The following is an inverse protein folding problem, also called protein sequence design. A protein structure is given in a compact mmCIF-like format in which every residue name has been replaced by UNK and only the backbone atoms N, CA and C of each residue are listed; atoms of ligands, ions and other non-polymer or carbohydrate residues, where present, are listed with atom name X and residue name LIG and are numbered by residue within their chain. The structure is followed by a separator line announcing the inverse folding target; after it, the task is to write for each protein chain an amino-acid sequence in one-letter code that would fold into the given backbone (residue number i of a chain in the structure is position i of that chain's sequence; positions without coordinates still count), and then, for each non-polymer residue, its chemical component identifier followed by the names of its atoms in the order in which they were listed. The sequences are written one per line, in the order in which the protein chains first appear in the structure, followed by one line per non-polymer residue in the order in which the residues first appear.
data_IF_987469655816
#
_entry.id   IF_987469655816
#
_cell.length_a   1.000
_cell.length_b   1.000
_cell.length_c   1.000
_cell.angle_alpha   90.00
_cell.angle_beta   90.00
_cell.angle_gamma   90.00
#
_symmetry.space_group_name_H-M   'P 1'
#
loop_
_entity.id
_entity.type
_entity.pdbx_description
1 polymer ?
#
# COMPACT_ATOMS: atom_id res chain seq x y z
N UNK A 1 -30.86 4.14 -12.08
CA UNK A 1 -29.63 4.44 -11.58
C UNK A 1 -29.42 3.28 -11.02
N UNK A 2 -27.79 3.10 -11.48
CA UNK A 2 -27.66 1.22 -11.10
C UNK A 2 -26.94 1.53 -9.75
N UNK A 3 -27.50 -0.11 -9.36
CA UNK A 3 -27.25 -0.14 -7.78
C UNK A 3 -25.70 0.50 -6.96
N UNK A 4 -24.84 0.51 -8.45
CA UNK A 4 -23.77 0.73 -7.69
C UNK A 4 -23.45 2.14 -7.51
N UNK A 5 -24.21 2.73 -8.59
CA UNK A 5 -24.09 4.08 -8.72
C UNK A 5 -24.74 4.83 -7.79
N UNK A 6 -25.93 4.02 -7.14
CA UNK A 6 -26.98 4.68 -5.62
C UNK A 6 -26.47 4.38 -4.53
N UNK A 7 -25.04 3.28 -4.54
CA UNK A 7 -24.14 3.37 -3.45
C UNK A 7 -23.19 4.51 -3.16
N UNK A 8 -22.69 4.34 -4.51
CA UNK A 8 -21.30 5.45 -4.54
C UNK A 8 -22.11 6.60 -4.02
N UNK A 9 -23.42 7.04 -4.27
CA UNK A 9 -23.71 8.67 -4.01
C UNK A 9 -24.14 8.64 -2.73
N UNK A 10 -24.61 7.31 -1.78
CA UNK A 10 -24.77 7.05 -0.19
C UNK A 10 -23.11 7.46 0.52
N UNK A 11 -22.14 6.78 0.07
CA UNK A 11 -20.94 6.54 0.24
C UNK A 11 -20.46 8.04 0.54
N UNK A 12 -20.67 8.51 -1.00
CA UNK A 12 -20.17 10.15 -1.24
C UNK A 12 -20.41 11.09 -0.41
N UNK A 13 -22.06 10.96 0.20
CA UNK A 13 -22.48 11.62 1.44
C UNK A 13 -22.00 11.62 2.62
N UNK A 14 -21.92 10.01 3.17
CA UNK A 14 -21.78 9.49 4.28
C UNK A 14 -19.92 9.90 4.74
N UNK A 15 -19.05 9.63 3.77
CA UNK A 15 -17.69 9.77 3.75
C UNK A 15 -17.23 11.18 3.58
N UNK A 16 -18.20 12.13 2.73
CA UNK A 16 -18.09 13.54 2.45
C UNK A 16 -18.28 14.05 4.23
N UNK A 17 -19.47 13.85 4.79
CA UNK A 17 -19.09 14.62 6.28
C UNK A 17 -18.35 14.04 7.45
N UNK A 18 -17.82 12.58 7.53
CA UNK A 18 -17.02 12.14 8.20
C UNK A 18 -15.26 12.80 7.46
N UNK A 19 -15.02 12.64 6.19
CA UNK A 19 -13.58 13.48 6.48
C UNK A 19 -13.56 14.58 6.62
N UNK A 20 -14.81 15.69 6.24
CA UNK A 20 -15.16 16.94 6.76
C UNK A 20 -14.45 16.97 7.64
N UNK A 21 -15.75 16.57 8.56
CA UNK A 21 -15.17 16.12 10.41
C UNK A 21 -14.04 16.08 10.78
N UNK A 22 -13.25 14.82 10.18
CA UNK A 22 -11.85 14.93 10.63
C UNK A 22 -10.99 16.12 10.08
N UNK A 23 -10.92 16.40 9.04
CA UNK A 23 -10.49 17.22 8.54
C UNK A 23 -10.19 18.68 8.99
N UNK A 24 -11.31 19.17 9.85
CA UNK A 24 -11.86 20.22 10.86
C UNK A 24 -11.03 20.28 12.02
N UNK A 25 -11.31 18.90 12.54
CA UNK A 25 -10.52 18.57 13.99
C UNK A 25 -8.95 18.59 13.78
N UNK A 26 -8.42 17.95 12.77
CA UNK A 26 -7.27 17.91 12.43
C UNK A 26 -6.56 19.39 12.26
N UNK A 27 -7.50 20.33 11.72
CA UNK A 27 -6.33 21.54 11.02
C UNK A 27 -6.93 22.20 12.50
N UNK A 28 -7.38 22.25 13.61
CA UNK A 28 -7.58 22.66 15.25
C UNK A 28 -6.10 22.75 15.52
N UNK A 29 -6.10 20.81 15.27
CA UNK A 29 -4.69 20.61 15.99
C UNK A 29 -3.30 21.19 15.62
N UNK A 30 -3.38 21.28 14.02
CA UNK A 30 -2.44 21.98 13.39
C UNK A 30 -1.97 23.55 13.69
N UNK A 31 -3.05 24.54 13.45
CA UNK A 31 -3.15 25.61 13.97
C UNK A 31 -2.58 26.04 15.08
N UNK A 32 -2.63 24.72 16.38
CA UNK A 32 -2.11 25.20 17.40
C UNK A 32 0.08 24.54 17.06
N UNK A 33 -0.27 24.33 16.35
CA UNK A 33 1.46 23.88 16.17
C UNK A 33 2.10 24.77 15.06
N UNK A 34 1.49 25.46 14.49
CA UNK A 34 1.68 26.75 13.41
C UNK A 34 2.41 26.42 12.23
N UNK A 35 1.15 25.56 11.88
CA UNK A 35 1.11 24.94 10.47
C UNK A 35 0.90 26.17 9.52
N UNK A 36 1.70 26.05 8.13
CA UNK A 36 1.45 27.61 7.36
C UNK A 36 0.41 26.72 6.26
N UNK A 37 -0.63 27.17 6.48
CA UNK A 37 -1.97 26.36 5.32
C UNK A 37 -1.96 27.24 4.17
N UNK A 38 -1.22 28.02 3.96
CA UNK A 38 -0.98 28.51 2.69
C UNK A 38 1.04 28.02 1.92
N UNK A 39 0.99 27.26 2.41
CA UNK A 39 2.57 26.44 2.28
C UNK A 39 2.94 26.27 0.83
N UNK A 40 1.70 25.74 0.01
CA UNK A 40 1.90 25.62 -1.62
C UNK A 40 1.52 27.11 -2.11
N UNK A 41 0.76 27.88 -1.87
CA UNK A 41 -0.05 29.16 -2.75
C UNK A 41 1.70 30.28 -2.51
N UNK A 42 1.99 29.85 -1.03
CA UNK A 42 3.69 30.60 -1.06
C UNK A 42 4.51 30.28 -1.70
N UNK A 43 4.64 28.95 -2.02
CA UNK A 43 6.12 28.15 -3.48
C UNK A 43 6.87 29.06 -3.61
N UNK A 44 6.26 29.99 -4.35
CA UNK A 44 7.05 30.77 -5.48
C UNK A 44 7.97 31.54 -4.88
N UNK A 45 7.55 32.02 -3.73
CA UNK A 45 8.33 32.93 -2.64
C UNK A 45 9.73 32.85 -2.78
N UNK A 46 9.85 31.63 -2.94
CA UNK A 46 11.18 31.06 -1.90
C UNK A 46 11.79 30.89 -3.45
N UNK A 47 11.59 31.19 -4.42
CA UNK A 47 12.50 30.66 -5.40
C UNK A 47 13.57 31.71 -5.86
N UNK A 48 14.47 31.22 -6.65
CA UNK A 48 15.62 32.24 -7.39
C UNK A 48 15.28 32.20 -9.12
N UNK A 49 15.31 33.54 -9.23
CA UNK A 49 14.69 34.14 -10.47
C UNK A 49 14.60 32.84 -12.21
N UNK A 50 15.24 32.14 -12.05
CA UNK A 50 15.46 31.08 -13.44
C UNK A 50 14.27 29.82 -12.93
N UNK A 51 14.17 29.55 -11.37
CA UNK A 51 13.21 28.80 -11.12
C UNK A 51 12.14 29.49 -11.11
N UNK A 52 11.89 30.75 -10.94
CA UNK A 52 10.62 30.86 -11.27
C UNK A 52 10.14 31.63 -12.21
N UNK A 53 10.82 31.71 -13.43
CA UNK A 53 10.45 31.79 -14.81
C UNK A 53 10.16 30.81 -15.44
N UNK A 54 11.11 28.99 -15.44
CA UNK A 54 10.73 28.22 -15.37
C UNK A 54 8.73 27.81 -15.16
N UNK A 55 8.93 27.86 -13.43
CA UNK A 55 7.33 27.61 -12.93
C UNK A 55 6.47 28.52 -13.69
N UNK A 56 6.51 29.79 -13.56
CA UNK A 56 5.46 30.53 -13.94
C UNK A 56 5.18 30.18 -15.89
N UNK A 57 6.21 29.88 -16.54
CA UNK A 57 6.11 28.94 -17.77
C UNK A 57 5.43 28.04 -17.71
N UNK A 58 5.92 27.10 -16.94
CA UNK A 58 4.97 26.36 -16.76
C UNK A 58 3.81 26.10 -16.60
N UNK A 59 3.52 26.43 -15.97
CA UNK A 59 2.17 27.29 -15.36
C UNK A 59 1.40 27.98 -16.62
N UNK A 60 1.65 28.98 -16.96
CA UNK A 60 1.21 29.40 -18.51
C UNK A 60 0.60 28.48 -19.44
N UNK A 61 1.56 27.75 -19.63
CA UNK A 61 0.97 26.90 -20.39
C UNK A 61 0.34 25.82 -20.37
N UNK A 62 0.73 25.42 -18.58
CA UNK A 62 -0.77 24.35 -18.64
C UNK A 62 -2.02 24.88 -18.70
N UNK A 63 -2.20 26.08 -18.13
CA UNK A 63 -3.42 26.87 -18.42
C UNK A 63 -3.96 26.92 -19.99
N UNK A 64 -3.23 27.38 -20.62
CA UNK A 64 -3.65 27.55 -22.20
C UNK A 64 -3.73 26.07 -22.66
N UNK A 65 -2.95 25.09 -22.37
CA UNK A 65 -3.60 24.02 -22.80
C UNK A 65 -4.92 22.89 -22.33
N UNK A 66 -5.04 23.76 -21.29
CA UNK A 66 -6.24 23.77 -20.13
C UNK A 66 -7.77 24.30 -21.33
N UNK A 67 -7.52 25.01 -20.85
CA UNK A 67 -8.64 26.32 -21.78
C UNK A 67 -8.33 25.47 -23.03
N UNK A 68 -7.39 25.11 -24.06
CA UNK A 68 -7.82 24.15 -25.42
C UNK A 68 -8.47 23.24 -25.55
N UNK A 69 -8.00 22.22 -24.47
CA UNK A 69 -7.83 20.87 -24.61
C UNK A 69 -9.06 20.20 -23.44
N UNK A 70 -9.59 21.07 -23.04
CA UNK A 70 -10.12 20.72 -21.47
C UNK A 70 -9.73 20.29 -20.43
N UNK A 71 -10.63 19.26 -19.79
CA UNK A 71 -10.26 18.28 -18.67
C UNK A 71 -9.09 17.17 -19.32
N UNK A 72 -9.42 16.55 -20.28
CA UNK A 72 -8.60 15.74 -20.90
C UNK A 72 -6.81 15.41 -21.02
N UNK A 73 -6.44 17.24 -20.83
CA UNK A 73 -4.72 17.29 -20.87
C UNK A 73 -4.54 17.06 -19.49
N UNK A 74 -5.08 17.21 -18.60
CA UNK A 74 -4.73 17.13 -16.88
C UNK A 74 -4.28 16.39 -16.85
N UNK A 75 -4.44 14.88 -16.75
CA UNK A 75 -3.50 13.90 -16.64
C UNK A 75 -2.30 13.67 -17.32
N UNK A 76 -1.98 14.02 -18.30
CA UNK A 76 -1.21 14.51 -18.92
C UNK A 76 0.07 15.28 -18.52
N UNK A 77 -0.30 16.93 -18.26
CA UNK A 77 0.34 16.96 -17.44
C UNK A 77 1.03 17.22 -16.01
N UNK A 78 0.16 16.31 -15.30
CA UNK A 78 0.41 15.85 -14.33
C UNK A 78 1.56 15.08 -14.30
N UNK A 79 1.48 13.62 -14.85
CA UNK A 79 2.43 12.39 -15.54
C UNK A 79 3.70 12.97 -15.92
N UNK A 80 3.96 14.69 -15.89
CA UNK A 80 4.80 15.13 -16.57
C UNK A 80 5.73 15.44 -15.51
N UNK A 81 5.15 15.78 -14.13
CA UNK A 81 5.25 16.41 -12.93
C UNK A 81 5.52 15.49 -12.12
N UNK A 82 5.13 14.41 -12.15
CA UNK A 82 5.16 13.37 -11.37
C UNK A 82 6.94 12.50 -11.80
N UNK A 83 6.81 12.40 -13.25
CA UNK A 83 7.78 12.02 -13.48
C UNK A 83 9.30 13.07 -13.54
N UNK A 84 9.05 13.94 -13.05
CA UNK A 84 10.24 14.87 -13.03
C UNK A 84 10.15 15.19 -11.46
N UNK A 85 9.60 14.36 -10.13
CA UNK A 85 9.46 14.58 -9.15
C UNK A 85 9.05 16.28 -8.93
N UNK A 86 8.55 16.96 -9.54
CA UNK A 86 8.43 17.93 -9.20
C UNK A 86 6.92 18.87 -8.51
N UNK A 87 6.55 17.34 -7.14
CA UNK A 87 5.28 17.43 -6.75
C UNK A 87 4.68 19.03 -6.17
N UNK A 88 5.51 19.55 -5.48
CA UNK A 88 5.56 20.77 -4.90
C UNK A 88 4.60 21.74 -5.65
N UNK A 89 5.66 22.24 -7.12
CA UNK A 89 4.90 22.87 -8.08
C UNK A 89 3.96 22.06 -8.58
N UNK A 90 3.57 20.67 -8.67
CA UNK A 90 2.28 20.35 -9.20
C UNK A 90 1.00 20.94 -8.42
N UNK A 91 1.41 21.03 -7.17
CA UNK A 91 -0.14 21.14 -5.92
C UNK A 91 -0.11 22.62 -6.53
N UNK A 92 0.95 23.37 -6.43
CA UNK A 92 0.66 24.81 -6.90
C UNK A 92 0.02 25.19 -7.60
N UNK A 93 0.36 24.54 -9.50
CA UNK A 93 -0.21 24.24 -10.57
C UNK A 93 -1.85 24.17 -10.56
N UNK A 94 -2.30 23.03 -9.41
CA UNK A 94 -3.30 22.06 -9.70
C UNK A 94 -4.00 23.48 -8.50
N UNK A 95 -3.95 24.55 -7.78
CA UNK A 95 -4.08 24.98 -7.01
C UNK A 95 -4.51 26.30 -7.82
N UNK A 96 -3.79 26.86 -8.81
CA UNK A 96 -4.46 27.88 -9.94
C UNK A 96 -5.26 27.31 -10.77
N UNK A 97 -5.14 26.06 -11.46
CA UNK A 97 -6.17 25.80 -12.57
C UNK A 97 -7.50 25.49 -11.30
N UNK A 98 -7.68 25.58 -10.61
CA UNK A 98 -8.58 25.01 -9.33
C UNK A 98 -9.22 26.36 -9.09
N UNK A 99 -8.84 27.52 -8.71
CA UNK A 99 -8.97 28.71 -8.55
C UNK A 99 -9.98 29.41 -9.92
N UNK A 100 -9.15 29.41 -10.54
CA UNK A 100 -9.68 29.83 -12.29
C UNK A 100 -10.65 29.08 -12.72
N UNK A 101 -10.40 27.94 -12.60
CA UNK A 101 -12.15 27.44 -12.96
C UNK A 101 -13.09 27.31 -11.71
N UNK A 102 -12.76 27.64 -10.88
CA UNK A 102 -13.85 28.59 -9.64
C UNK A 102 -14.74 29.49 -10.25
N UNK A 103 -14.15 31.06 -10.71
CA UNK A 103 -14.39 32.26 -11.00
C UNK A 103 -15.03 32.23 -12.20
N UNK A 104 -14.16 31.45 -13.42
CA UNK A 104 -14.92 31.81 -14.82
C UNK A 104 -15.94 30.65 -15.21
N UNK A 105 -16.78 31.09 -15.22
CA UNK A 105 -18.45 30.22 -15.79
C UNK A 105 -18.33 29.27 -15.12
N UNK A 106 -19.35 29.50 -13.93
CA UNK A 106 -20.59 28.66 -13.39
C UNK A 106 -21.23 27.32 -14.14
N UNK A 107 -20.74 25.98 -13.20
CA UNK A 107 -21.41 24.70 -13.46
C UNK A 107 -21.36 24.41 -15.10
N UNK A 108 -20.84 24.36 -15.38
CA UNK A 108 -20.80 23.59 -17.03
C UNK A 108 -19.81 22.01 -16.42
N UNK A 109 -20.38 20.90 -17.17
CA UNK A 109 -19.72 19.98 -16.92
C UNK A 109 -18.29 19.73 -17.10
N UNK A 110 -17.52 20.18 -18.21
CA UNK A 110 -16.43 20.44 -18.55
C UNK A 110 -15.58 21.26 -17.28
N UNK A 111 -16.41 22.23 -16.80
CA UNK A 111 -15.57 22.93 -15.76
C UNK A 111 -15.37 21.94 -14.43
N UNK A 112 -16.36 21.34 -14.04
CA UNK A 112 -16.12 20.30 -12.92
C UNK A 112 -15.37 18.95 -13.45
N UNK A 113 -15.41 18.94 -14.05
CA UNK A 113 -14.45 17.78 -14.65
C UNK A 113 -13.15 18.29 -15.04
N UNK A 114 -12.68 19.70 -15.03
CA UNK A 114 -11.35 20.06 -15.14
C UNK A 114 -10.74 20.12 -13.26
N UNK A 115 -11.60 20.79 -12.82
CA UNK A 115 -11.34 20.61 -11.57
C UNK A 115 -11.57 19.24 -10.37
N UNK A 116 -11.96 18.53 -11.08
CA UNK A 116 -12.30 16.64 -10.43
C UNK A 116 -11.35 16.00 -10.91
N UNK A 117 -10.34 16.21 -11.72
CA UNK A 117 -8.85 15.61 -12.55
C UNK A 117 -8.06 16.34 -11.81
N UNK A 118 -8.40 17.74 -11.58
CA UNK A 118 -7.36 18.79 -11.22
C UNK A 118 -6.96 18.08 -9.22
N UNK A 119 -7.85 18.02 -8.60
CA UNK A 119 -8.36 17.76 -7.64
C UNK A 119 -7.93 16.45 -7.42
N UNK A 120 -8.47 15.28 -8.32
CA UNK A 120 -7.68 14.00 -7.98
C UNK A 120 -5.92 13.97 -8.26
N UNK A 121 -5.87 14.79 -9.30
CA UNK A 121 -3.73 14.60 -9.30
C UNK A 121 -3.39 15.40 -8.23
N UNK A 122 -3.71 16.37 -7.36
CA UNK A 122 -3.01 16.85 -6.64
C UNK A 122 -3.21 16.22 -5.24
N UNK A 123 -4.54 15.07 -4.89
CA UNK A 123 -4.51 14.10 -4.13
C UNK A 123 -3.23 12.90 -4.08
N UNK A 124 -3.33 12.75 -5.39
CA UNK A 124 -1.92 11.37 -6.35
C UNK A 124 -0.84 12.13 -5.65
N UNK A 125 -0.63 13.09 -5.99
CA UNK A 125 0.98 13.81 -5.55
C UNK A 125 1.12 14.35 -4.11
N UNK A 126 0.14 14.29 -3.41
CA UNK A 126 0.27 14.41 -1.61
C UNK A 126 0.18 13.27 -0.98
N UNK A 127 -0.25 12.25 -1.67
CA UNK A 127 0.10 10.77 -1.22
C UNK A 127 1.41 10.01 -1.34
N UNK A 128 2.04 10.65 -2.87
CA UNK A 128 3.39 10.41 -2.84
C UNK A 128 4.30 11.41 -1.80
N UNK A 129 3.90 12.56 -1.23
CA UNK A 129 4.73 13.46 -0.86
C UNK A 129 4.10 13.12 0.89
N UNK A 130 3.66 11.90 1.04
CA UNK A 130 3.01 12.05 2.60
C UNK A 130 2.51 13.19 3.39
N UNK A 131 1.64 13.82 2.72
CA UNK A 131 1.29 15.38 3.27
C UNK A 131 -0.02 15.67 3.52
N UNK A 132 -0.20 14.87 4.89
CA UNK A 132 -1.63 14.01 5.31
C UNK A 132 -3.02 15.70 5.48
N UNK A 133 -2.29 16.41 5.90
CA UNK A 133 -3.27 17.73 6.31
C UNK A 133 -3.80 18.06 5.20
N UNK A 134 -2.60 18.52 3.74
CA UNK A 134 -3.19 19.09 2.33
C UNK A 134 -4.28 18.11 1.87
N UNK A 135 -3.46 16.32 1.57
CA UNK A 135 -4.31 15.24 1.46
C UNK A 135 -6.25 15.48 1.68
N UNK A 136 -5.96 15.65 3.07
CA UNK A 136 -7.22 15.70 3.68
C UNK A 136 -8.49 17.19 3.21
N UNK A 137 -7.58 18.06 2.62
CA UNK A 137 -8.04 19.13 2.41
C UNK A 137 -8.59 18.91 1.37
N UNK A 138 -7.68 18.54 -0.01
CA UNK A 138 -8.08 18.45 -1.55
C UNK A 138 -9.28 17.12 -1.57
N UNK A 139 -9.16 16.03 -0.72
CA UNK A 139 -10.38 15.19 -0.31
C UNK A 139 -11.27 15.59 -0.17
N UNK A 140 -11.57 16.48 0.46
CA UNK A 140 -12.68 16.90 1.04
C UNK A 140 -13.21 17.74 0.35
N UNK A 141 -12.90 18.66 -0.71
CA UNK A 141 -13.09 18.89 -2.06
C UNK A 141 -13.26 18.37 -2.70
N UNK A 142 -12.62 17.18 -3.08
CA UNK A 142 -13.19 16.39 -4.62
C UNK A 142 -14.37 15.71 -3.84
N UNK A 143 -14.41 15.16 -3.37
CA UNK A 143 -15.96 14.31 -2.48
C UNK A 143 -16.70 15.61 -2.66
N UNK A 144 -17.51 16.71 -2.50
CA UNK A 144 -17.87 18.09 -2.19
C UNK A 144 -18.20 17.99 -4.19
N UNK A 145 -17.14 18.40 -4.93
CA UNK A 145 -17.34 18.77 -6.22
C UNK A 145 -17.69 17.38 -7.28
N UNK A 146 -17.57 16.30 -6.37
CA UNK A 146 -17.89 14.90 -7.68
C UNK A 146 -19.71 14.57 -6.87
N UNK A 147 -19.62 14.91 -5.99
CA UNK A 147 -20.82 14.40 -5.42
C UNK A 147 -21.94 15.68 -6.13
N UNK A 148 -21.61 17.18 -6.02
CA UNK A 148 -22.45 17.93 -7.35
C UNK A 148 -22.54 17.30 -8.40
N UNK A 149 -21.26 17.28 -9.19
CA UNK A 149 -21.43 16.66 -10.74
C UNK A 149 -21.73 15.17 -10.55
N UNK A 150 -22.46 14.45 -10.36
CA UNK A 150 -23.67 13.31 -10.12
C UNK A 150 -24.72 14.24 -10.16
N UNK A 151 -25.07 14.52 -9.43
CA UNK A 151 -26.53 15.34 -8.97
C UNK A 151 -26.62 16.24 -10.52
N UNK A 152 -25.71 16.94 -10.99
CA UNK A 152 -25.86 17.86 -11.81
C UNK A 152 -25.84 17.47 -13.44
N UNK A 153 -25.01 16.41 -13.28
CA UNK A 153 -24.67 15.60 -14.61
C UNK A 153 -24.46 14.44 -14.73
N UNK A 154 -25.73 13.63 -14.50
CA UNK A 154 -25.59 12.13 -14.52
C UNK A 154 -25.58 11.38 -15.78
N UNK A 155 -26.15 11.88 -16.41
CA UNK A 155 -25.49 11.75 -18.03
C UNK A 155 -24.16 11.07 -18.44
N UNK A 156 -23.32 11.50 -17.58
CA UNK A 156 -21.61 11.46 -17.67
C UNK A 156 -21.34 10.26 -17.00
N UNK A 157 -21.72 8.63 -17.43
CA UNK A 157 -21.95 7.92 -16.62
C UNK A 157 -20.29 7.28 -16.57
N UNK A 158 -19.48 7.01 -17.95
CA UNK A 158 -18.25 7.03 -17.82
C UNK A 158 -17.31 7.63 -16.72
N UNK A 159 -17.49 8.60 -17.13
CA UNK A 159 -16.84 9.80 -16.48
C UNK A 159 -17.10 9.46 -14.67
N UNK A 160 -18.34 9.84 -13.98
CA UNK A 160 -18.90 9.44 -12.71
C UNK A 160 -18.43 7.96 -12.83
N UNK A 161 -18.39 6.74 -13.58
CA UNK A 161 -17.49 5.25 -12.91
C UNK A 161 -16.03 5.96 -12.90
N UNK A 162 -15.53 6.43 -13.71
CA UNK A 162 -13.77 6.93 -13.26
C UNK A 162 -13.68 7.83 -12.14
N UNK A 163 -14.16 8.82 -12.07
CA UNK A 163 -14.36 9.24 -10.71
C UNK A 163 -14.45 8.44 -9.53
N UNK A 164 -15.60 7.98 -9.31
CA UNK A 164 -15.69 6.91 -8.33
C UNK A 164 -14.71 5.72 -8.27
N UNK A 165 -13.97 5.23 -9.03
CA UNK A 165 -12.60 4.35 -8.86
C UNK A 165 -11.80 5.39 -7.60
N UNK A 166 -11.77 6.73 -8.38
CA UNK A 166 -10.56 7.43 -8.14
C UNK A 166 -11.18 7.63 -6.27
N UNK A 167 -12.41 7.87 -5.81
CA UNK A 167 -12.91 8.26 -4.98
C UNK A 167 -12.85 7.07 -3.59
N UNK A 168 -12.80 5.86 -4.19
CA UNK A 168 -12.58 4.78 -3.77
C UNK A 168 -11.22 4.38 -3.43
N UNK A 169 -10.52 4.76 -4.48
CA UNK A 169 -8.88 4.66 -3.86
C UNK A 169 -8.55 5.36 -2.96
N UNK A 170 -8.85 6.75 -2.95
CA UNK A 170 -8.59 7.83 -1.73
C UNK A 170 -8.93 7.22 -0.80
N UNK A 171 -10.50 6.75 -0.43
CA UNK A 171 -10.86 6.57 0.98
C UNK A 171 -10.19 5.18 1.19
N UNK A 172 -9.45 4.21 0.75
CA UNK A 172 -8.76 3.34 0.93
C UNK A 172 -7.30 3.52 1.57
N UNK A 173 -6.35 4.97 0.79
CA UNK A 173 -5.36 5.38 1.27
C UNK A 173 -5.82 6.04 3.12
N UNK A 174 -6.55 7.02 2.87
CA UNK A 174 -7.29 7.20 3.88
C UNK A 174 -7.49 6.61 5.02
N UNK A 175 -8.04 5.62 4.91
CA UNK A 175 -8.50 4.51 5.79
C UNK A 175 -7.31 4.07 6.52
N UNK A 176 -6.39 3.24 5.29
CA UNK A 176 -4.77 2.33 5.69
C UNK A 176 -4.14 3.91 6.21
N UNK A 177 -3.87 4.73 6.03
CA UNK A 177 -2.64 5.68 6.12
C UNK A 177 -3.25 6.68 7.27
N UNK A 178 -4.14 7.52 7.27
CA UNK A 178 -4.64 8.35 8.38
C UNK A 178 -5.43 7.88 9.21
N UNK A 179 -6.72 7.56 9.37
CA UNK A 179 -7.15 6.42 10.39
C UNK A 179 -6.55 5.17 11.00
N UNK A 180 -5.74 4.71 10.25
CA UNK A 180 -5.01 3.57 10.79
C UNK A 180 -6.40 2.45 11.02
N UNK A 181 -7.20 2.61 9.88
CA UNK A 181 -8.58 1.42 9.88
C UNK A 181 -8.16 0.49 8.82
N UNK A 182 -7.65 -0.77 9.16
CA UNK A 182 -7.59 -1.83 7.94
C UNK A 182 -8.96 -1.96 7.43
N UNK A 183 -10.04 -2.44 8.65
CA UNK A 183 -11.30 -2.87 8.13
C UNK A 183 -12.28 -2.26 7.36
N UNK A 184 -12.03 -0.74 7.73
CA UNK A 184 -12.28 0.56 6.58
C UNK A 184 -11.72 0.39 5.05
N UNK A 185 -10.38 0.14 5.17
CA UNK A 185 -9.61 0.17 4.09
C UNK A 185 -10.04 -1.02 2.90
N UNK A 186 -10.31 -2.41 4.07
CA UNK A 186 -10.53 -3.41 3.38
C UNK A 186 -11.69 -3.22 2.43
N UNK A 187 -12.73 -2.57 3.19
CA UNK A 187 -14.37 -2.19 2.68
C UNK A 187 -13.82 -1.37 1.54
N UNK A 188 -13.42 -0.12 1.34
CA UNK A 188 -12.89 0.65 0.59
C UNK A 188 -12.32 0.27 -1.08
N UNK A 189 -11.20 -0.79 -0.87
CA UNK A 189 -11.09 -1.51 -1.87
C UNK A 189 -11.57 -2.89 -2.35
N UNK A 190 -12.68 -3.49 -1.78
CA UNK A 190 -13.37 -4.20 -2.35
C UNK A 190 -14.68 -3.56 -3.12
N UNK A 191 -14.98 -2.43 -2.78
CA UNK A 191 -16.04 -1.18 -3.29
C UNK A 191 -15.59 -0.74 -4.43
N UNK A 192 -13.83 -0.40 -4.22
CA UNK A 192 -13.37 -0.27 -5.75
C UNK A 192 -13.10 -1.03 -6.91
N UNK A 193 -12.73 -2.48 -6.28
CA UNK A 193 -12.44 -3.68 -7.13
C UNK A 193 -13.91 -3.89 -8.17
N UNK A 194 -15.29 -4.14 -7.39
CA UNK A 194 -16.17 -4.29 -7.74
C UNK A 194 -17.07 -3.59 -8.45
N UNK A 195 -16.41 -1.90 -8.79
CA UNK A 195 -16.94 -0.68 -9.60
C UNK A 195 -16.38 -0.99 -10.61
N UNK A 196 -15.01 -1.57 -10.45
CA UNK A 196 -14.14 -2.16 -12.11
C UNK A 196 -14.45 -3.28 -12.53
N UNK A 197 -15.17 -4.00 -11.68
CA UNK A 197 -15.52 -5.17 -12.58
C UNK A 197 -16.96 -5.01 -13.25
N UNK A 198 -17.81 -4.35 -12.64
CA UNK A 198 -18.68 -3.49 -13.48
C UNK A 198 -18.36 -2.66 -14.78
N UNK A 199 -17.31 -2.01 -14.52
CA UNK A 199 -16.85 -0.92 -15.44
C UNK A 199 -16.88 -1.90 -16.95
N UNK A 200 -15.31 -3.11 -16.60
CA UNK A 200 -15.13 -3.89 -17.92
C UNK A 200 -15.95 -4.64 -18.11
N UNK A 201 -17.28 -5.36 -17.81
CA UNK A 201 -18.74 -5.47 -17.83
C UNK A 201 -19.35 -4.56 -19.38
N UNK A 202 -19.48 -3.67 -18.76
CA UNK A 202 -19.92 -2.31 -19.49
C UNK A 202 -18.64 -1.52 -20.53
N UNK A 203 -17.66 -2.34 -21.00
CA UNK A 203 -16.48 -2.27 -22.18
C UNK A 203 -16.15 -0.67 -22.04
N UNK A 204 -16.29 -0.11 -20.16
CA UNK A 204 -15.76 1.23 -19.80
C UNK A 204 -14.14 1.26 -20.03
N UNK A 205 -13.46 -0.17 -19.62
CA UNK A 205 -12.44 -0.15 -19.23
C UNK A 205 -12.15 -1.27 -20.43
N UNK A 206 -10.98 -1.76 -20.71
CA UNK A 206 -10.35 -2.55 -21.85
C UNK A 206 -9.48 -3.47 -21.84
N UNK A 207 -10.21 -4.90 -21.38
CA UNK A 207 -8.97 -5.61 -20.92
C UNK A 207 -8.27 -6.23 -22.26
N UNK A 208 -6.71 -6.79 -22.03
CA UNK A 208 -6.24 -6.84 -20.72
C UNK A 208 -5.05 -5.86 -20.32
N UNK A 209 -5.39 -4.39 -21.22
CA UNK A 209 -4.70 -2.81 -21.39
C UNK A 209 -4.53 -2.64 -19.44
N UNK A 210 -6.14 -2.36 -19.13
CA UNK A 210 -6.23 -2.75 -17.93
C UNK A 210 -6.64 -3.78 -17.36
N UNK A 211 -6.52 -4.01 -16.08
CA UNK A 211 -6.72 -5.33 -15.34
C UNK A 211 -7.00 -5.28 -13.76
N UNK A 212 -7.24 -5.93 -13.73
CA UNK A 212 -8.04 -5.50 -11.36
C UNK A 212 -6.40 -6.51 -10.37
N UNK A 213 -5.17 -6.85 -10.89
CA UNK A 213 -4.23 -7.39 -10.24
C UNK A 213 -3.81 -6.84 -9.21
N UNK A 214 -3.43 -5.31 -9.10
CA UNK A 214 -3.22 -4.74 -7.98
C UNK A 214 -4.35 -4.37 -7.10
N UNK A 215 -5.63 -4.38 -7.38
CA UNK A 215 -6.77 -4.57 -6.56
C UNK A 215 -6.61 -5.58 -5.37
N UNK A 216 -6.66 -6.57 -6.47
CA UNK A 216 -7.26 -8.13 -5.73
C UNK A 216 -5.80 -8.36 -4.73
N UNK A 217 -4.23 -7.98 -4.82
CA UNK A 217 -3.53 -8.43 -4.46
C UNK A 217 -3.66 -7.67 -2.72
N UNK A 218 -3.88 -6.33 -3.00
CA UNK A 218 -4.57 -5.72 -1.62
C UNK A 218 -5.45 -5.61 -0.83
N UNK A 219 -6.33 -6.04 -1.64
CA UNK A 219 -7.74 -7.06 -1.00
C UNK A 219 -6.84 -8.55 -0.09
N UNK A 220 -6.31 -9.05 -0.98
CA UNK A 220 -5.90 -10.45 -0.15
C UNK A 220 -4.79 -9.78 0.90
N UNK A 221 -4.00 -9.19 0.50
CA UNK A 221 -2.68 -8.44 1.91
C UNK A 221 -3.51 -7.92 2.98
N UNK A 222 -4.47 -6.91 2.88
CA UNK A 222 -4.85 -5.83 4.00
C UNK A 222 -5.65 -7.24 4.74
N UNK A 223 -6.84 -8.19 3.81
CA UNK A 223 -7.76 -9.38 4.59
C UNK A 223 -6.53 -9.83 5.89
N UNK A 224 -5.62 -10.23 5.30
CA UNK A 224 -4.94 -11.36 6.04
C UNK A 224 -4.40 -10.22 7.19
N UNK A 225 -4.18 -8.68 7.10
CA UNK A 225 -3.49 -7.83 8.17
C UNK A 225 -5.03 -7.36 9.59
N UNK A 226 -6.22 -7.89 9.39
CA UNK A 226 -7.47 -7.73 10.07
C UNK A 226 -7.06 -8.79 11.20
N UNK A 227 -7.69 -8.29 12.25
CA UNK A 227 -7.68 -9.34 13.24
C UNK A 227 -8.72 -9.10 13.97
N UNK A 228 -10.12 -8.84 13.67
CA UNK A 228 -11.61 -9.04 14.17
C UNK A 228 -12.10 -10.42 12.77
N UNK A 229 -11.73 -11.78 13.43
CA UNK A 229 -12.18 -12.78 12.69
C UNK A 229 -13.89 -12.78 12.61
N UNK A 230 -14.92 -11.91 12.81
CA UNK A 230 -16.36 -11.41 12.74
C UNK A 230 -16.21 -10.97 11.06
N UNK A 231 -15.41 -10.26 11.04
CA UNK A 231 -14.61 -9.08 9.60
C UNK A 231 -14.82 -10.31 8.84
N UNK A 232 -13.43 -10.87 8.89
CA UNK A 232 -12.75 -12.29 7.84
C UNK A 232 -14.06 -13.04 7.77
N UNK A 233 -15.02 -13.48 8.90
CA UNK A 233 -16.05 -14.23 8.18
C UNK A 233 -17.01 -13.94 7.38
N UNK A 234 -17.40 -12.69 7.18
CA UNK A 234 -17.87 -11.62 6.10
C UNK A 234 -17.59 -12.00 4.53
N UNK A 235 -16.24 -12.00 4.65
CA UNK A 235 -15.35 -12.32 3.39
C UNK A 235 -15.18 -13.39 2.57
N UNK A 236 -15.51 -13.72 1.54
CA UNK A 236 -14.82 -14.66 0.80
C UNK A 236 -13.61 -14.70 0.42
N UNK A 237 -12.42 -14.88 1.15
CA UNK A 237 -11.55 -14.83 0.27
C UNK A 237 -11.41 -15.33 -0.51
N UNK A 238 -11.32 -16.61 -0.48
CA UNK A 238 -11.32 -17.26 -1.45
C UNK A 238 -12.07 -17.08 -3.40
N UNK A 239 -12.95 -15.96 -3.10
CA UNK A 239 -13.23 -15.73 -4.21
C UNK A 239 -12.54 -14.81 -4.90
N UNK A 240 -11.22 -13.50 -4.23
CA UNK A 240 -11.02 -12.90 -4.80
C UNK A 240 -9.18 -13.63 -4.86
N UNK A 241 -8.72 -14.69 -3.91
CA UNK A 241 -7.94 -15.58 -4.76
C UNK A 241 -8.14 -16.22 -6.25
N UNK A 242 -9.13 -16.90 -6.52
CA UNK A 242 -9.63 -17.33 -7.36
C UNK A 242 -9.75 -16.27 -8.99
N UNK A 243 -9.85 -14.98 -9.01
CA UNK A 243 -10.76 -14.12 -9.27
C UNK A 243 -8.85 -13.41 -9.59
N UNK A 244 -7.62 -13.51 -9.17
CA UNK A 244 -6.52 -13.57 -8.92
C UNK A 244 -5.90 -14.26 -9.72
N UNK A 245 -6.09 -15.61 -10.11
CA UNK A 245 -5.88 -16.74 -10.28
C UNK A 245 -6.25 -16.62 -11.66
N UNK A 246 -7.44 -16.22 -12.24
CA UNK A 246 -8.40 -15.79 -13.74
C UNK A 246 -7.33 -14.76 -14.30
N UNK A 247 -7.50 -13.88 -13.51
CA UNK A 247 -6.38 -12.48 -13.78
C UNK A 247 -4.98 -12.91 -14.46
N UNK A 248 -4.40 -13.56 -13.63
CA UNK A 248 -3.12 -13.79 -14.47
C UNK A 248 -2.67 -14.97 -15.39
N UNK A 249 -3.61 -15.78 -15.44
CA UNK A 249 -4.00 -16.91 -16.60
C UNK A 249 -4.27 -16.09 -18.24
N UNK A 250 -5.23 -14.82 -17.62
CA UNK A 250 -5.49 -14.39 -19.04
C UNK A 250 -4.21 -13.07 -19.15
N UNK A 251 -3.58 -12.48 -18.38
CA UNK A 251 -2.39 -11.78 -18.57
C UNK A 251 -1.26 -12.96 -19.35
N UNK A 252 -0.98 -14.01 -18.76
CA UNK A 252 -0.16 -15.29 -19.57
C UNK A 252 -0.74 -15.19 -20.98
N UNK A 253 -1.34 -15.54 -21.08
CA UNK A 253 -2.41 -16.15 -22.53
C UNK A 253 -1.89 -14.41 -23.42
N UNK A 254 -2.51 -13.33 -23.00
CA UNK A 254 -2.43 -12.11 -23.58
C UNK A 254 -0.64 -12.06 -24.01
N UNK A 255 0.51 -11.63 -23.11
CA UNK A 255 1.72 -12.23 -23.24
C UNK A 255 1.80 -12.73 -23.80
N UNK A 256 1.70 -14.24 -23.91
CA UNK A 256 1.84 -15.66 -24.94
C UNK A 256 1.81 -14.87 -26.31
N UNK A 257 0.76 -14.54 -26.58
CA UNK A 257 -0.06 -14.32 -28.19
C UNK A 257 0.27 -12.87 -28.59
N UNK A 258 1.08 -11.88 -28.26
CA UNK A 258 1.05 -10.42 -28.67
C UNK A 258 2.49 -9.89 -28.83
N UNK A 259 3.77 -10.64 -28.81
CA UNK A 259 4.94 -10.29 -28.95
C UNK A 259 5.47 -8.96 -28.63
N UNK A 260 4.61 -7.98 -27.65
CA UNK A 260 4.79 -6.99 -27.15
C UNK A 260 4.34 -7.13 -25.43
N UNK A 261 5.79 -7.30 -24.78
CA UNK A 261 5.54 -7.99 -23.77
C UNK A 261 6.07 -6.95 -22.34
N UNK A 262 6.88 -5.99 -22.42
CA UNK A 262 7.79 -5.20 -21.86
C UNK A 262 6.64 -4.86 -20.35
N UNK A 263 5.39 -4.41 -20.81
CA UNK A 263 4.66 -3.33 -19.88
C UNK A 263 3.59 -4.09 -19.31
N UNK A 264 3.83 -5.58 -18.76
CA UNK A 264 2.70 -5.82 -18.14
C UNK A 264 3.12 -6.24 -17.07
N UNK A 265 4.80 -6.98 -16.77
CA UNK A 265 5.27 -7.40 -16.31
C UNK A 265 6.33 -6.64 -15.30
N UNK A 266 6.10 -5.07 -14.69
CA UNK A 266 6.76 -4.60 -14.48
C UNK A 266 7.85 -4.88 -12.96
N UNK A 267 8.62 -4.78 -12.74
CA UNK A 267 9.19 -5.34 -11.21
C UNK A 267 8.61 -5.00 -9.71
N UNK A 268 7.57 -3.69 -10.29
CA UNK A 268 6.89 -3.62 -8.70
C UNK A 268 6.10 -4.61 -9.16
N UNK A 269 4.63 -4.94 -10.03
CA UNK A 269 3.95 -5.74 -10.33
C UNK A 269 4.50 -7.58 -9.65
N UNK A 270 6.14 -7.89 -9.81
CA UNK A 270 6.37 -9.02 -9.45
C UNK A 270 6.48 -8.88 -7.82
N UNK A 271 7.23 -7.72 -7.18
CA UNK A 271 7.20 -7.84 -5.82
C UNK A 271 5.87 -7.47 -5.39
N UNK A 272 4.90 -7.35 -5.42
CA UNK A 272 3.64 -7.56 -5.09
C UNK A 272 2.82 -8.52 -5.38
N UNK A 273 2.90 -9.68 -6.48
CA UNK A 273 2.69 -10.69 -6.57
C UNK A 273 3.78 -11.74 -5.39
N UNK A 274 4.42 -11.56 -5.08
CA UNK A 274 5.45 -12.43 -4.52
C UNK A 274 5.27 -11.89 -3.44
N UNK A 275 5.23 -11.22 -2.65
CA UNK A 275 4.29 -10.49 -1.51
C UNK A 275 3.18 -11.34 -0.71
N UNK A 276 1.98 -11.49 -1.80
CA UNK A 276 0.69 -12.24 -1.62
C UNK A 276 1.41 -13.54 -2.00
N UNK A 277 2.53 -14.15 -2.30
CA UNK A 277 2.29 -16.08 -2.70
C UNK A 277 3.36 -15.82 -1.44
N UNK A 278 3.59 -15.26 -0.79
CA UNK A 278 5.05 -15.27 1.01
C UNK A 278 3.59 -15.61 1.85
N UNK A 279 2.56 -13.92 1.94
CA UNK A 279 1.78 -14.39 2.60
C UNK A 279 0.49 -15.65 2.61
N UNK A 280 0.15 -16.04 1.70
CA UNK A 280 -0.72 -17.36 1.08
C UNK A 280 -0.24 -18.72 1.82
N UNK A 281 1.40 -18.46 1.63
CA UNK A 281 2.01 -19.85 1.95
C UNK A 281 2.60 -19.58 3.49
N UNK A 282 2.43 -18.36 4.11
CA UNK A 282 3.19 -18.38 5.43
C UNK A 282 1.56 -18.74 6.48
N UNK A 283 0.67 -18.27 5.38
CA UNK A 283 -0.73 -18.71 6.50
C UNK A 283 -1.15 -19.78 6.18
N UNK A 284 -0.65 -21.08 5.79
CA UNK A 284 -1.39 -21.91 5.24
C UNK A 284 -2.12 -22.54 3.89
N UNK A 285 -2.31 -21.25 3.34
CA UNK A 285 -2.89 -21.86 1.47
C UNK A 285 -2.02 -22.29 0.35
N UNK A 286 -1.84 -23.52 1.16
CA UNK A 286 -0.77 -24.06 -0.03
C UNK A 286 -0.99 -24.13 -1.26
N UNK A 287 -2.58 -24.55 -1.13
CA UNK A 287 -2.92 -25.64 -2.87
C UNK A 287 -3.51 -23.97 -3.73
N UNK A 288 -3.75 -22.81 -3.05
CA UNK A 288 -3.94 -21.45 -3.81
C UNK A 288 -2.29 -21.17 -4.25
N UNK A 289 -1.65 -21.35 -3.30
CA UNK A 289 0.12 -20.68 -3.69
C UNK A 289 0.22 -21.37 -4.52
N UNK A 290 0.61 -23.09 -4.84
CA UNK A 290 0.64 -23.66 -5.78
C UNK A 290 0.21 -23.38 -7.16
N UNK A 291 -1.29 -23.21 -7.13
CA UNK A 291 -1.73 -22.64 -8.44
C UNK A 291 -1.54 -21.27 -9.08
N UNK A 292 -1.35 -20.40 -8.36
CA UNK A 292 -1.02 -19.20 -8.76
C UNK A 292 0.90 -19.43 -9.26
N UNK A 293 1.33 -19.92 -8.53
CA UNK A 293 2.58 -20.20 -8.98
C UNK A 293 2.95 -21.04 -10.18
N UNK A 294 1.99 -21.83 -10.27
CA UNK A 294 1.81 -22.67 -11.78
C UNK A 294 1.75 -22.26 -12.90
N UNK A 295 0.97 -20.78 -12.77
CA UNK A 295 0.75 -19.84 -13.97
C UNK A 295 2.08 -19.09 -14.40
N UNK A 296 2.84 -18.30 -13.30
CA UNK A 296 4.02 -17.80 -13.81
C UNK A 296 5.29 -17.99 -12.92
N UNK A 297 6.15 -19.28 -12.84
CA UNK A 297 6.84 -19.87 -12.06
C UNK A 297 8.07 -18.69 -12.28
N UNK A 298 8.24 -17.71 -13.10
CA UNK A 298 9.47 -17.23 -13.80
C UNK A 298 9.20 -15.84 -12.81
N UNK A 299 8.05 -15.33 -12.36
CA UNK A 299 7.64 -14.57 -11.68
C UNK A 299 8.34 -14.68 -10.13
N UNK A 300 8.91 -15.68 -9.76
CA UNK A 300 9.69 -15.90 -8.11
C UNK A 300 10.93 -15.61 -8.34
N UNK A 301 10.80 -14.36 -7.53
CA UNK A 301 12.03 -13.84 -7.56
C UNK A 301 12.93 -14.91 -6.35
N UNK A 302 14.47 -14.53 -6.06
CA UNK A 302 15.25 -15.43 -5.31
C UNK A 302 14.88 -14.75 -3.86
N UNK A 303 14.40 -14.29 -3.28
CA UNK A 303 14.10 -13.41 -2.10
C UNK A 303 12.85 -14.34 -1.92
N UNK A 304 11.86 -14.40 -2.47
CA UNK A 304 10.71 -15.27 -2.21
C UNK A 304 10.95 -16.63 -2.01
N UNK A 305 12.09 -17.19 -3.09
CA UNK A 305 12.34 -18.36 -3.07
C UNK A 305 13.23 -18.75 -1.81
N UNK A 306 14.36 -18.19 -1.08
CA UNK A 306 14.31 -18.31 0.15
C UNK A 306 12.99 -18.27 1.41
N UNK A 307 12.05 -17.35 1.75
CA UNK A 307 11.41 -17.28 2.40
C UNK A 307 10.80 -18.56 2.60
N UNK A 308 10.25 -19.24 1.17
CA UNK A 308 8.86 -20.55 0.77
C UNK A 308 10.12 -21.50 1.71
N UNK A 309 11.71 -21.01 0.89
CA UNK A 309 12.39 -22.44 1.88
C UNK A 309 12.69 -22.30 3.22
N UNK A 310 12.68 -21.53 4.36
CA UNK A 310 12.88 -21.40 5.03
C UNK A 310 11.44 -22.43 6.11
N UNK A 311 9.97 -21.18 5.41
CA UNK A 311 8.87 -22.16 6.28
C UNK A 311 8.88 -23.80 5.94
N UNK A 312 9.28 -24.43 4.73
CA UNK A 312 9.20 -25.53 4.30
C UNK A 312 9.90 -26.20 5.62
N UNK A 313 11.35 -25.55 5.68
CA UNK A 313 12.62 -25.81 6.59
C UNK A 313 11.50 -26.09 7.81
N UNK A 314 10.94 -25.03 8.59
CA UNK A 314 9.83 -25.07 9.73
C UNK A 314 9.45 -26.17 9.66
N UNK A 315 8.93 -26.56 9.06
CA UNK A 315 7.75 -27.73 9.09
C UNK A 315 8.12 -29.16 9.40
N UNK A 316 9.59 -29.23 9.04
CA UNK A 316 10.50 -30.84 9.22
C UNK A 316 10.45 -31.14 10.87
N UNK A 317 11.01 -32.05 11.06
CA UNK A 317 11.57 -32.76 12.45
C UNK A 317 12.86 -32.01 12.62
N UNK A 318 12.76 -31.80 13.77
CA UNK A 318 14.06 -31.15 14.48
C UNK A 318 15.20 -31.08 13.84
N UNK A 319 15.67 -32.59 13.87
CA UNK A 319 17.30 -32.87 13.26
C UNK A 319 17.46 -32.88 12.20
N UNK A 320 16.31 -32.79 11.27
CA UNK A 320 16.19 -32.71 9.90
C UNK A 320 16.53 -31.10 9.50
N UNK A 321 15.57 -30.36 10.30
CA UNK A 321 15.19 -29.11 10.01
C UNK A 321 16.77 -28.27 10.40
N UNK A 322 17.48 -28.57 11.49
CA UNK A 322 18.93 -27.93 11.61
C UNK A 322 19.57 -28.25 10.64
N UNK A 323 19.67 -29.44 9.91
CA UNK A 323 20.77 -30.12 9.53
C UNK A 323 20.55 -28.67 8.04
N UNK A 324 19.15 -29.15 7.56
CA UNK A 324 18.82 -27.89 6.69
C UNK A 324 19.48 -26.85 6.56
N UNK A 325 19.05 -26.24 7.55
CA UNK A 325 19.48 -24.69 8.38
C UNK A 325 21.09 -24.42 8.08
N UNK A 326 22.17 -25.18 8.09
CA UNK A 326 23.02 -24.86 8.08
C UNK A 326 23.78 -25.07 6.85
N UNK A 327 23.02 -25.70 5.89
CA UNK A 327 22.97 -25.64 4.16
C UNK A 327 22.56 -24.39 3.99
N UNK A 328 21.27 -23.76 4.23
CA UNK A 328 20.95 -23.06 3.88
C UNK A 328 21.27 -21.26 4.25
N UNK A 329 22.03 -21.63 5.21
CA UNK A 329 22.83 -20.28 5.62
C UNK A 329 24.05 -20.07 4.32
N UNK A 330 24.62 -20.44 3.96
CA UNK A 330 25.36 -20.59 2.87
C UNK A 330 24.68 -19.83 1.59
N UNK A 331 23.88 -20.00 1.47
CA UNK A 331 22.79 -19.31 0.39
C UNK A 331 22.49 -18.11 0.72
N UNK A 332 21.89 -18.08 2.44
CA UNK A 332 21.13 -16.84 2.68
C UNK A 332 22.17 -15.86 2.66
N UNK A 333 23.83 -16.44 3.35
CA UNK A 333 24.75 -15.07 2.98
C UNK A 333 25.34 -14.63 1.45
N UNK A 334 25.35 -15.74 0.26
CA UNK A 334 25.33 -15.04 -0.86
C UNK A 334 24.53 -14.12 -1.44
N UNK A 335 23.53 -14.71 -0.93
CA UNK A 335 22.40 -13.79 -1.24
C UNK A 335 22.21 -12.20 -0.87
N UNK A 336 22.62 -12.39 0.71
CA UNK A 336 22.69 -10.93 1.12
C UNK A 336 23.49 -9.43 0.28
N UNK A 337 24.32 -9.75 -0.52
CA UNK A 337 24.96 -8.73 -1.17
C UNK A 337 23.88 -8.24 -2.51
N UNK A 338 22.80 -9.01 -2.85
CA UNK A 338 22.27 -8.29 -3.59
C UNK A 338 20.51 -8.01 -3.28
N UNK A 339 20.83 -8.10 -1.61
CA UNK A 339 19.13 -7.42 -0.66
C UNK A 339 19.63 -6.30 -0.56
N UNK A 340 18.35 -5.98 -0.20
CA UNK A 340 17.90 -4.52 0.59
C UNK A 340 18.07 -4.68 1.78
N UNK A 341 18.31 -3.91 2.73
CA UNK A 341 18.14 -3.78 3.95
C UNK A 341 17.06 -4.55 4.74
N UNK A 342 15.98 -3.90 4.61
CA UNK A 342 14.64 -4.77 4.96
C UNK A 342 14.33 -6.04 4.38
N UNK A 343 14.85 -6.49 2.90
CA UNK A 343 14.78 -7.76 2.78
C UNK A 343 16.01 -8.68 3.42
N UNK A 344 16.69 -8.41 3.80
CA UNK A 344 17.99 -9.05 4.70
C UNK A 344 17.55 -9.16 6.09
N UNK A 345 17.08 -8.15 6.44
CA UNK A 345 15.80 -7.84 7.93
C UNK A 345 14.97 -9.35 8.68
N UNK A 346 14.28 -9.44 6.98
CA UNK A 346 13.16 -10.20 6.93
C UNK A 346 13.80 -11.71 7.19
N UNK A 347 14.78 -12.15 6.25
CA UNK A 347 15.13 -13.22 6.15
C UNK A 347 16.10 -13.62 7.45
N UNK A 348 16.79 -12.92 8.18
CA UNK A 348 17.55 -12.54 9.08
C UNK A 348 16.16 -13.51 9.88
N UNK A 349 15.12 -12.59 10.57
CA UNK A 349 14.36 -13.08 11.70
C UNK A 349 13.79 -14.21 11.27
N UNK A 350 13.26 -14.35 9.99
CA UNK A 350 13.00 -15.85 9.63
C UNK A 350 13.89 -16.91 9.82
N UNK A 351 15.19 -17.02 9.40
CA UNK A 351 15.98 -17.85 9.74
C UNK A 351 16.57 -18.32 11.07
N UNK A 352 16.11 -17.09 11.96
CA UNK A 352 16.80 -17.54 13.49
C UNK A 352 16.02 -17.97 14.26
N UNK A 353 14.43 -17.45 13.64
CA UNK A 353 13.91 -17.80 14.32
C UNK A 353 12.89 -19.19 14.38
N UNK A 354 12.91 -19.92 12.75
CA UNK A 354 12.73 -21.34 12.62
C UNK A 354 14.23 -21.93 13.19
N UNK A 355 15.22 -21.37 13.13
CA UNK A 355 16.65 -22.08 13.83
C UNK A 355 16.43 -22.26 15.55
N UNK A 356 15.68 -21.20 15.97
CA UNK A 356 15.43 -21.42 17.24
C UNK A 356 14.43 -22.46 17.84
N UNK A 357 13.06 -22.61 17.25
CA UNK A 357 12.23 -23.41 17.16
C UNK A 357 12.52 -24.74 16.85
N UNK A 358 13.53 -25.25 16.26
CA UNK A 358 13.81 -26.52 16.11
C UNK A 358 15.73 -26.55 16.58
N UNK A 359 16.35 -25.99 17.17
CA UNK A 359 17.10 -26.26 18.20
C UNK A 359 16.86 -26.88 20.06
N UNK A 360 17.28 -27.74 20.37
CA UNK A 360 17.46 -28.74 21.53
C UNK A 360 18.27 -27.56 22.44
N UNK A 361 17.59 -27.10 23.67
CA UNK A 361 18.39 -26.58 24.52
C UNK A 361 19.22 -27.04 25.51
N UNK A 362 19.71 -28.02 24.90
CA UNK A 362 21.06 -28.71 25.18
C UNK A 362 22.02 -28.41 24.79
N UNK A 363 21.83 -28.30 23.26
CA UNK A 363 23.05 -27.59 22.25
C UNK A 363 23.52 -25.90 22.39
N UNK A 364 24.16 -26.41 23.79
CA UNK A 364 24.93 -24.90 24.19
C UNK A 364 25.80 -24.20 23.52
N UNK A 365 26.48 -25.02 22.74
CA UNK A 365 27.64 -24.40 21.95
C UNK A 365 27.08 -23.73 20.93
N UNK A 366 25.94 -24.24 19.92
CA UNK A 366 25.34 -24.08 18.85
C UNK A 366 24.92 -22.29 19.63
N UNK A 367 23.71 -22.47 20.32
CA UNK A 367 23.38 -21.50 20.85
C UNK A 367 23.88 -20.34 21.36
N UNK A 368 25.16 -20.26 21.92
CA UNK A 368 26.25 -19.52 21.93
C UNK A 368 26.33 -18.52 20.51
N UNK A 369 26.85 -19.78 19.48
CA UNK A 369 27.12 -19.03 18.26
C UNK A 369 26.16 -18.41 17.87
N UNK A 370 24.93 -18.75 17.73
CA UNK A 370 23.55 -17.97 17.54
C UNK A 370 23.45 -16.57 18.44
N UNK A 371 23.84 -16.87 19.74
CA UNK A 371 24.23 -15.38 20.43
C UNK A 371 24.49 -14.48 19.70
N UNK A 372 26.26 -14.40 19.56
CA UNK A 372 27.33 -13.93 19.10
C UNK A 372 26.89 -13.34 17.74
N UNK A 373 26.29 -13.99 16.62
CA UNK A 373 25.43 -13.59 15.86
C UNK A 373 24.40 -12.39 15.38
N UNK A 374 23.41 -12.55 16.29
CA UNK A 374 22.44 -11.82 16.71
C UNK A 374 22.30 -10.74 17.64
N UNK A 375 23.85 -10.56 18.14
CA UNK A 375 24.04 -9.72 19.30
C UNK A 375 24.70 -8.44 18.01
N UNK A 376 25.54 -8.71 17.33
CA UNK A 376 25.93 -8.19 15.82
C UNK A 376 24.87 -7.59 15.08
N UNK A 377 23.75 -8.15 14.87
CA UNK A 377 22.93 -8.14 14.16
C UNK A 377 21.57 -7.36 14.59
N UNK A 378 21.28 -7.57 15.72
CA UNK A 378 20.65 -6.48 16.34
C UNK A 378 20.79 -5.17 16.50
N UNK A 379 22.12 -4.92 16.64
CA UNK A 379 22.40 -3.42 16.44
C UNK A 379 22.11 -2.40 14.88
N UNK A 380 21.66 -3.50 14.45
CA UNK A 380 21.47 -2.91 12.56
C UNK A 380 19.44 -3.12 12.12
N UNK A 381 19.13 -4.20 13.23
CA UNK A 381 17.88 -4.40 12.63
C UNK A 381 17.04 -4.59 14.01
N UNK A 382 16.25 -3.49 14.55
CA UNK A 382 15.57 -3.92 15.65
C UNK A 382 14.31 -4.66 16.16
N UNK A 383 13.76 -4.92 14.63
CA UNK A 383 13.17 -6.29 14.97
C UNK A 383 13.36 -7.75 15.66
N UNK A 384 15.36 -7.80 15.29
CA UNK A 384 15.73 -8.98 15.81
C UNK A 384 16.00 -9.01 17.52
N UNK A 385 15.48 -8.22 18.30
CA UNK A 385 15.47 -8.43 19.69
C UNK A 385 14.02 -9.03 19.96
N UNK A 386 13.49 -9.33 19.64
CA UNK A 386 12.12 -10.22 19.81
C UNK A 386 13.08 -11.83 19.54
N UNK A 387 13.52 -12.29 18.44
CA UNK A 387 14.63 -13.13 18.41
C UNK A 387 15.23 -13.43 19.68
N UNK A 388 16.07 -12.07 20.10
CA UNK A 388 17.40 -12.15 20.69
C UNK A 388 16.57 -12.59 22.30
N UNK A 389 15.01 -12.07 22.74
CA UNK A 389 14.71 -12.42 23.78
C UNK A 389 14.29 -14.45 23.88
N UNK A 390 14.17 -14.79 23.14
CA UNK A 390 13.50 -15.88 22.44
C UNK A 390 14.80 -17.16 22.94
N UNK A 391 15.94 -16.68 22.10
CA UNK A 391 16.89 -17.27 22.68
C UNK A 391 17.51 -16.90 24.11
N UNK A 392 17.19 -16.04 24.61
CA UNK A 392 17.22 -15.60 26.02
C UNK A 392 16.93 -16.39 26.69
N UNK A 393 15.43 -16.66 26.05
CA UNK A 393 14.73 -18.01 27.07
C UNK A 393 15.03 -18.89 27.15
N UNK A 394 15.11 -19.97 25.99
CA UNK A 394 15.96 -21.20 25.65
C UNK A 394 17.54 -21.26 26.36
N UNK A 395 18.30 -20.46 26.90
CA UNK A 395 19.26 -20.47 27.37
C UNK A 395 19.24 -20.16 28.66
N UNK A 396 17.65 -20.34 29.94
CA UNK A 396 17.47 -19.88 30.76
C UNK A 396 17.68 -18.55 31.40
N UNK A 397 17.65 -17.68 30.46
CA UNK A 397 18.15 -16.06 31.14
C UNK A 397 16.43 -15.72 31.06
N UNK A 398 16.12 -15.62 31.76
CA UNK A 398 14.28 -15.38 31.82
C UNK A 398 14.00 -13.93 31.88
N UNK A 399 14.83 -13.28 33.31
CA UNK A 399 14.55 -12.12 33.49
C UNK A 399 15.17 -10.86 32.20
N UNK A 400 16.14 -11.33 32.10
CA UNK A 400 16.51 -10.34 30.57
C UNK A 400 15.81 -10.59 29.34
N UNK A 401 15.45 -11.47 29.34
CA UNK A 401 14.17 -12.24 27.70
C UNK A 401 12.58 -11.46 27.93
N UNK A 402 12.64 -11.24 29.06
CA UNK A 402 11.38 -10.54 29.90
C UNK A 402 11.77 -9.01 29.46
N UNK A 403 12.83 -8.35 30.21
CA UNK A 403 13.22 -7.01 29.97
C UNK A 403 13.33 -6.27 28.82
N UNK A 404 13.56 -7.32 27.85
CA UNK A 404 14.00 -6.93 26.08
C UNK A 404 12.71 -6.99 25.65
N UNK A 405 11.75 -7.59 25.79
CA UNK A 405 10.31 -7.70 25.72
C UNK A 405 9.22 -6.39 25.74
N UNK A 406 9.68 -6.37 26.76
CA UNK A 406 8.64 -5.31 27.65
C UNK A 406 9.00 -3.97 26.88
N UNK A 407 10.55 -3.63 26.54
CA UNK A 407 11.03 -2.80 26.08
C UNK A 407 10.43 -2.42 24.12
N UNK A 408 10.61 -3.98 23.86
CA UNK A 408 10.18 -3.89 22.28
C UNK A 408 8.54 -3.51 22.38
N UNK A 409 7.64 -4.07 23.53
CA UNK A 409 6.64 -3.82 23.40
C UNK A 409 5.88 -2.05 23.78
N UNK A 410 7.29 -1.45 24.25
CA UNK A 410 6.31 -0.47 24.54
C UNK A 410 7.02 0.32 23.17
N UNK A 411 7.66 0.40 22.61
CA UNK A 411 7.89 1.06 21.30
C UNK A 411 7.07 0.50 19.97
N UNK A 412 6.20 -0.84 20.14
CA UNK A 412 5.40 -0.84 19.31
C UNK A 412 4.41 -0.47 19.68
N UNK A 413 3.45 -0.30 21.46
CA UNK A 413 2.63 0.89 21.04
C UNK A 413 2.73 2.23 20.92
N UNK A 414 4.28 2.49 21.02
CA UNK A 414 4.58 4.09 20.66
C UNK A 414 4.49 4.31 19.07
N UNK A 415 4.66 3.51 18.30
CA UNK A 415 4.87 3.23 16.99
C UNK A 415 3.39 2.73 15.98
N UNK A 416 2.65 2.49 17.09
CA UNK A 416 0.83 1.79 16.87
C UNK A 416 1.19 0.63 16.16
N UNK A 417 2.12 0.00 15.71
CA UNK A 417 2.28 -1.51 15.36
C UNK A 417 1.66 -2.84 16.73
N UNK A 418 0.44 -2.19 16.68
CA UNK A 418 -0.30 -3.51 16.84
C UNK A 418 -0.06 -5.14 17.11
N UNK A 419 -0.03 -5.37 15.64
CA UNK A 419 0.33 -7.02 15.14
C UNK A 419 1.40 -7.46 16.00
N UNK A 420 2.90 -6.62 15.95
CA UNK A 420 4.25 -6.78 16.98
C UNK A 420 4.01 -6.74 18.24
N UNK A 421 3.09 -5.84 18.63
CA UNK A 421 2.74 -5.80 20.37
C UNK A 421 1.87 -7.17 20.49
N UNK A 422 0.53 -7.07 19.51
CA UNK A 422 0.15 -8.63 20.18
C UNK A 422 1.24 -10.19 19.80
N UNK A 423 1.88 -10.16 18.82
CA UNK A 423 2.92 -11.75 19.09
C UNK A 423 3.80 -11.09 20.14
N UNK A 424 4.34 -10.08 20.63
CA UNK A 424 4.71 -10.13 22.50
C UNK A 424 4.13 -10.21 23.13
N UNK A 425 3.11 -9.97 23.08
CA UNK A 425 2.06 -9.93 24.24
C UNK A 425 1.32 -11.16 24.28
N UNK A 426 1.24 -12.20 23.54
CA UNK A 426 1.15 -13.52 23.18
C UNK A 426 2.39 -14.55 24.09
N UNK A 427 3.60 -13.99 23.47
CA UNK A 427 4.70 -14.79 23.63
C UNK A 427 5.23 -14.62 25.59
N UNK A 428 5.11 -12.99 26.08
CA UNK A 428 5.13 -12.78 27.18
C UNK A 428 3.59 -13.62 28.28
N UNK A 429 2.57 -13.85 27.51
CA UNK A 429 2.01 -14.69 27.98
C UNK A 429 1.85 -16.06 27.90
N UNK A 430 2.65 -16.80 27.24
CA UNK A 430 3.12 -18.26 27.04
C UNK A 430 4.24 -18.53 28.01
N UNK A 431 5.51 -17.53 28.24
CA UNK A 431 6.41 -18.04 28.67
C UNK A 431 6.74 -17.27 30.31
N UNK A 432 6.11 -16.60 30.71
CA UNK A 432 6.18 -15.88 31.60
C UNK A 432 4.55 -15.94 32.90
#
# INVERSE_FOLDING_TARGET
MDIELFGLEQDLKAEGEKVKKYYEEYLEINKLLGVDEDKYDSLLLEYGTEDLKYSLSLMTNSLRNVEKKGYKVIDPIFDGLRSSGEYSLGIFIANRIIEKYKEFEQNSAESYLIRLHTLKNAIDLLSIKNDKLYYLKYLTEFIDEFYRFIKLYPIYLEEIYILGTNFYSFLYIYSLTIEDNVERALGFIIKLYNLRKKMFEKGILKYPYEHNIYYLINIILVYFRINDELVKLSIDIYEYINDLEKELSTIKDFIENTQNYRVILSDDLKKYINEVLSTLYSIGFEEEYNRLVSIFPDILTKYHKLIIKLYEIDKLESSEAVEKLEKVKEEIDRAFNNLSKEKREIISFLFFNTYLNHIEEENTKKLKEIREELEKLTEKYDTLNVIKAKLLLKCGERDKAKEILEREKEKAIISGNKTLQKIIDDYLSSEF
#
